data_IF_975642044804
#
_entry.id   IF_975642044804
#
_cell.length_a   1.000
_cell.length_b   1.000
_cell.length_c   1.000
_cell.angle_alpha   90.00
_cell.angle_beta   90.00
_cell.angle_gamma   90.00
#
_symmetry.space_group_name_H-M   'P 1'
#
loop_
_entity.id
_entity.type
_entity.pdbx_description
1 polymer ?
#
# COMPACT_ATOMS: atom_id res chain seq x y z
N UNK A 1 -5.48 18.85 -30.95
CA UNK A 1 -5.13 17.52 -30.72
C UNK A 1 -6.73 17.41 -31.91
N UNK A 2 -6.58 16.06 -32.59
CA UNK A 2 -7.78 15.69 -33.62
C UNK A 2 -7.29 14.29 -32.81
N UNK A 3 -8.76 13.97 -32.23
CA UNK A 3 -8.98 12.28 -31.88
C UNK A 3 -10.21 11.95 -32.61
N UNK A 4 -9.57 10.94 -32.90
CA UNK A 4 -10.33 9.16 -33.53
C UNK A 4 -10.94 8.50 -32.41
N UNK A 5 -12.56 8.72 -32.46
CA UNK A 5 -13.40 7.62 -31.80
C UNK A 5 -14.41 6.68 -32.94
N UNK A 6 -14.06 5.64 -32.35
CA UNK A 6 -14.96 4.29 -32.29
C UNK A 6 -16.19 4.50 -33.06
N UNK A 7 -16.94 4.55 -33.59
CA UNK A 7 -18.64 5.05 -33.68
C UNK A 7 -18.92 7.12 -34.50
N UNK A 8 -17.63 6.90 -34.60
CA UNK A 8 -17.61 8.82 -35.57
C UNK A 8 -16.79 8.93 -36.18
N UNK A 9 -17.19 9.22 -37.73
CA UNK A 9 -16.52 8.96 -38.97
C UNK A 9 -15.78 10.59 -39.19
N UNK A 10 -15.93 11.41 -38.30
CA UNK A 10 -14.93 12.69 -38.33
C UNK A 10 -14.12 12.99 -36.96
N UNK A 11 -13.17 13.60 -37.18
CA UNK A 11 -12.01 13.27 -36.38
C UNK A 11 -12.98 14.71 -35.46
N UNK A 12 -12.76 14.38 -34.20
CA UNK A 12 -13.07 15.63 -33.18
C UNK A 12 -11.66 16.34 -32.25
N UNK A 13 -11.59 17.57 -33.07
CA UNK A 13 -10.93 18.55 -32.41
C UNK A 13 -11.10 18.97 -30.94
N UNK A 14 -9.75 18.99 -30.23
CA UNK A 14 -10.00 19.13 -28.68
C UNK A 14 -8.45 20.23 -28.69
N UNK A 15 -8.94 21.32 -27.79
CA UNK A 15 -7.72 22.26 -27.65
C UNK A 15 -7.14 21.87 -26.05
N UNK A 16 -5.69 21.39 -25.69
CA UNK A 16 -5.40 21.34 -24.53
C UNK A 16 -4.43 22.08 -24.53
N UNK A 17 -5.12 22.77 -23.02
CA UNK A 17 -4.33 23.72 -22.76
C UNK A 17 -2.45 22.82 -21.35
N UNK A 18 -1.53 23.68 -21.78
CA UNK A 18 -0.97 22.43 -20.95
C UNK A 18 -1.06 23.01 -19.14
N UNK A 19 -1.42 22.06 -18.27
CA UNK A 19 -1.18 22.57 -16.72
C UNK A 19 -0.32 21.77 -16.27
N UNK A 20 -0.22 22.00 -15.02
CA UNK A 20 0.20 20.68 -13.74
C UNK A 20 -0.77 20.18 -13.91
N UNK A 21 -0.42 18.69 -13.86
CA UNK A 21 -1.29 17.11 -13.41
C UNK A 21 -0.91 16.90 -12.17
N UNK A 22 -1.40 16.94 -11.28
CA UNK A 22 -1.43 16.87 -10.23
C UNK A 22 -1.39 15.08 -9.91
N UNK A 23 0.00 14.50 -9.32
CA UNK A 23 0.11 13.32 -9.34
C UNK A 23 -0.01 12.96 -7.52
N UNK A 24 -1.01 12.22 -7.24
CA UNK A 24 -1.67 12.38 -6.13
C UNK A 24 -0.69 10.83 -4.91
N UNK A 25 -0.14 11.22 -4.33
CA UNK A 25 0.47 10.01 -2.92
C UNK A 25 -0.54 9.46 -2.43
N UNK A 26 -1.22 10.04 -1.79
CA UNK A 26 -2.61 9.34 -0.88
C UNK A 26 -3.49 9.03 -1.93
N UNK A 27 -3.49 7.84 -2.44
CA UNK A 27 -4.21 7.20 -3.66
C UNK A 27 -6.17 7.29 -3.03
N UNK A 28 -6.11 7.28 -1.34
CA UNK A 28 -8.05 6.99 -1.08
C UNK A 28 -7.88 7.51 0.59
N UNK A 29 -8.97 7.67 0.86
CA UNK A 29 -8.94 7.87 1.94
C UNK A 29 -10.59 7.53 2.67
N UNK A 30 -10.64 7.55 3.34
CA UNK A 30 -12.67 7.01 4.11
C UNK A 30 -12.38 6.26 5.25
N UNK A 31 -13.77 6.48 6.25
CA UNK A 31 -13.94 5.77 6.73
C UNK A 31 -14.43 4.20 6.76
N UNK A 32 -13.71 3.42 7.23
CA UNK A 32 -13.11 2.07 7.66
C UNK A 32 -14.83 1.36 8.17
N UNK A 33 -14.73 1.63 9.49
CA UNK A 33 -16.34 2.16 10.46
C UNK A 33 -16.48 3.13 10.78
N UNK A 34 -17.30 3.54 11.80
CA UNK A 34 -17.97 4.92 12.57
C UNK A 34 -16.80 5.50 12.87
N UNK A 35 -15.44 4.95 13.34
CA UNK A 35 -14.56 5.30 14.25
C UNK A 35 -12.86 4.93 13.48
N UNK A 36 -13.08 4.51 12.40
CA UNK A 36 -11.89 3.95 12.19
C UNK A 36 -11.76 4.49 10.84
N UNK A 37 -10.91 5.80 10.27
CA UNK A 37 -9.69 6.18 9.12
C UNK A 37 -9.40 5.10 8.78
N UNK A 38 -9.42 5.09 7.49
CA UNK A 38 -8.06 3.86 6.44
C UNK A 38 -7.73 5.42 5.20
N UNK A 39 -6.29 5.41 4.94
CA UNK A 39 -5.27 6.24 4.26
C UNK A 39 -4.88 5.00 3.62
N UNK A 40 -4.47 4.95 2.18
CA UNK A 40 -4.01 4.77 1.54
C UNK A 40 -2.97 5.78 0.47
N UNK A 41 -1.55 5.18 0.86
CA UNK A 41 -0.57 6.29 0.36
C UNK A 41 0.34 4.84 -0.69
N UNK A 42 0.39 5.15 -2.05
CA UNK A 42 0.80 4.50 -3.10
C UNK A 42 2.09 4.94 -3.17
N UNK A 43 2.48 6.13 -2.74
CA UNK A 43 4.22 6.37 -3.19
C UNK A 43 4.75 7.47 -1.85
N UNK A 44 5.60 7.93 -1.89
CA UNK A 44 6.45 8.85 -0.83
C UNK A 44 6.45 9.82 -1.80
N UNK A 45 5.64 11.26 -2.18
CA UNK A 45 6.20 12.23 -2.62
C UNK A 45 6.61 13.35 -2.45
N UNK A 46 6.47 14.75 -2.70
CA UNK A 46 7.09 15.91 -2.03
C UNK A 46 5.70 16.92 -1.08
N UNK A 47 4.39 16.17 -1.80
CA UNK A 47 3.26 16.36 -1.35
C UNK A 47 2.56 15.34 -0.17
N UNK A 48 3.31 14.32 -0.35
CA UNK A 48 2.25 13.15 0.75
C UNK A 48 2.53 13.76 1.86
N UNK A 49 3.09 14.66 2.92
CA UNK A 49 2.84 15.05 4.17
C UNK A 49 1.59 16.04 3.97
N UNK A 50 1.29 16.69 2.93
CA UNK A 50 0.52 17.82 3.19
C UNK A 50 -0.79 16.89 3.08
N UNK A 51 -0.70 15.93 2.20
CA UNK A 51 -1.97 15.05 1.38
C UNK A 51 -2.67 14.33 2.69
N UNK A 52 -1.45 13.47 3.20
CA UNK A 52 -1.72 12.90 4.25
C UNK A 52 -2.56 13.41 5.57
N UNK A 53 -1.73 15.15 5.45
CA UNK A 53 -2.51 15.90 6.93
C UNK A 53 -3.97 16.25 6.54
N UNK A 54 -4.19 16.65 5.01
CA UNK A 54 -5.62 17.07 4.51
C UNK A 54 -6.63 15.77 4.72
N UNK A 55 -5.79 14.84 4.28
CA UNK A 55 -7.21 12.84 4.73
C UNK A 55 -7.13 12.99 6.27
N UNK A 56 -6.33 13.14 7.07
CA UNK A 56 -6.08 13.01 8.60
C UNK A 56 -7.09 14.18 9.17
N UNK A 57 -7.56 15.35 8.67
CA UNK A 57 -8.10 16.20 9.12
C UNK A 57 -9.64 15.83 8.47
N UNK A 58 -9.80 15.14 7.24
CA UNK A 58 -10.98 15.57 6.97
C UNK A 58 -11.78 13.83 7.23
N UNK A 59 -11.24 13.04 7.66
CA UNK A 59 -11.41 11.41 8.58
C UNK A 59 -11.66 11.96 10.30
N UNK A 60 -11.01 12.83 10.71
CA UNK A 60 -11.11 13.53 11.99
C UNK A 60 -12.67 14.20 11.78
N UNK A 61 -12.91 14.80 11.00
CA UNK A 61 -14.03 15.92 11.21
C UNK A 61 -15.46 14.42 10.75
N UNK A 62 -15.14 13.48 10.55
CA UNK A 62 -16.01 12.70 10.22
C UNK A 62 -16.16 11.51 11.61
N UNK A 63 -15.49 11.50 12.50
CA UNK A 63 -15.00 11.54 13.87
C UNK A 63 -14.25 10.14 14.41
N UNK A 64 -13.28 9.77 13.25
CA UNK A 64 -12.07 8.91 13.59
C UNK A 64 -11.39 9.01 14.62
N UNK A 65 -11.22 7.85 15.26
CA UNK A 65 -10.69 7.70 16.30
C UNK A 65 -9.08 7.13 16.27
N UNK A 66 -9.33 6.05 15.35
CA UNK A 66 -8.05 5.22 14.81
C UNK A 66 -8.22 5.18 13.48
N UNK A 67 -6.64 4.41 13.22
CA UNK A 67 -6.46 4.87 11.85
C UNK A 67 -5.07 3.39 11.47
N UNK A 68 -6.15 3.23 10.08
CA UNK A 68 -5.31 2.41 9.30
C UNK A 68 -4.35 3.17 8.00
N UNK A 69 -3.71 3.19 8.15
CA UNK A 69 -2.21 3.06 6.76
C UNK A 69 -2.16 2.04 5.99
N UNK A 70 -2.28 1.98 4.81
CA UNK A 70 -1.78 0.97 3.80
C UNK A 70 -0.44 1.52 3.30
N UNK A 71 0.24 1.04 3.34
CA UNK A 71 1.49 1.08 2.41
C UNK A 71 1.49 -0.10 1.28
N UNK A 72 0.28 -1.42 1.52
CA UNK A 72 0.95 -2.95 0.41
C UNK A 72 1.25 -1.96 -1.15
N UNK A 73 1.72 -2.17 -1.86
CA UNK A 73 2.65 -2.27 -3.41
C UNK A 73 3.43 -0.74 -3.52
N UNK A 74 3.42 -0.30 -2.42
CA UNK A 74 4.09 1.33 -1.94
C UNK A 74 5.61 0.90 -2.11
N UNK A 75 6.48 0.84 -2.54
CA UNK A 75 7.54 1.05 -2.96
C UNK A 75 8.83 2.30 -2.68
N UNK A 76 8.20 3.04 -1.78
CA UNK A 76 8.67 4.63 -1.13
C UNK A 76 8.95 5.51 -1.84
N UNK A 77 9.79 6.14 -2.04
CA UNK A 77 10.36 7.84 -2.29
C UNK A 77 11.03 8.34 -1.86
N UNK A 78 10.35 9.41 -1.58
CA UNK A 78 11.11 10.95 -0.53
C UNK A 78 11.53 10.68 1.09
N UNK A 79 12.16 10.35 1.30
CA UNK A 79 12.51 9.77 3.07
C UNK A 79 12.11 10.81 3.70
N UNK A 80 12.16 12.15 3.46
CA UNK A 80 11.73 13.75 3.94
C UNK A 80 10.29 13.47 3.90
N UNK A 81 9.32 12.81 3.01
CA UNK A 81 7.89 12.46 3.32
C UNK A 81 7.23 11.76 4.56
N UNK A 82 8.25 10.37 4.31
CA UNK A 82 7.76 9.21 5.38
C UNK A 82 8.04 10.19 6.70
N UNK A 83 9.17 11.36 6.92
CA UNK A 83 9.83 11.75 8.43
C UNK A 83 8.33 12.64 8.53
N UNK A 84 8.26 13.45 7.58
CA UNK A 84 7.08 14.07 8.18
C UNK A 84 5.44 13.65 8.37
N UNK A 85 5.26 12.42 7.66
CA UNK A 85 4.03 11.55 8.19
C UNK A 85 4.23 10.72 9.47
N UNK A 86 5.28 10.21 9.59
CA UNK A 86 5.62 9.69 10.94
C UNK A 86 5.94 10.94 11.95
N UNK A 87 6.42 11.63 11.97
CA UNK A 87 6.48 13.14 12.91
C UNK A 87 4.69 13.22 13.16
N UNK A 88 3.77 13.16 12.89
CA UNK A 88 2.38 13.04 13.11
C UNK A 88 2.22 12.74 14.32
N UNK A 89 2.96 11.22 14.53
CA UNK A 89 1.68 10.28 15.58
C UNK A 89 3.06 10.09 16.59
N UNK A 90 4.48 10.73 16.68
CA UNK A 90 5.46 10.77 17.43
C UNK A 90 5.30 11.45 18.32
N UNK A 91 5.95 11.38 19.32
CA UNK A 91 5.77 12.21 20.73
C UNK A 91 7.59 13.03 20.02
N UNK A 92 7.39 14.47 20.45
CA UNK A 92 9.00 15.29 20.71
C UNK A 92 9.93 14.38 21.32
N UNK A 93 11.06 14.62 20.18
CA UNK A 93 12.30 13.84 20.54
C UNK A 93 12.34 12.38 20.21
N UNK A 94 11.22 11.68 19.82
CA UNK A 94 10.99 10.20 19.16
C UNK A 94 11.96 10.29 18.14
N UNK A 95 12.87 9.11 17.90
CA UNK A 95 14.04 9.02 16.72
C UNK A 95 12.94 8.48 15.56
N UNK A 96 12.88 8.53 14.23
CA UNK A 96 12.32 8.03 13.10
C UNK A 96 13.02 7.28 11.96
N UNK A 97 14.42 7.82 12.34
CA UNK A 97 15.22 7.22 11.34
C UNK A 97 16.62 8.01 11.58
N UNK A 98 17.48 6.97 11.44
CA UNK A 98 19.30 7.50 11.25
C UNK A 98 20.11 6.97 10.06
N UNK A 99 20.74 7.89 9.43
CA UNK A 99 21.37 7.64 8.46
C UNK A 99 22.92 7.50 8.58
N UNK A 100 23.57 6.52 7.78
CA UNK A 100 25.45 6.25 8.25
C UNK A 100 25.78 6.01 7.07
N UNK A 101 26.71 6.57 6.57
CA UNK A 101 27.89 6.16 5.57
C UNK A 101 29.27 5.86 5.49
N UNK A 102 30.14 5.36 5.14
CA UNK A 102 31.56 5.35 5.18
C UNK A 102 32.09 6.75 5.02
N UNK A 103 31.76 7.64 4.26
CA UNK A 103 32.20 8.98 4.24
C UNK A 103 31.42 10.04 4.25
N UNK A 104 30.22 9.44 4.90
CA UNK A 104 29.11 10.59 5.22
C UNK A 104 29.03 10.74 7.14
N UNK A 105 28.60 11.32 7.60
CA UNK A 105 28.35 11.35 9.01
C UNK A 105 26.96 11.28 9.16
N UNK A 106 26.43 10.24 10.42
CA UNK A 106 25.14 10.24 10.45
C UNK A 106 24.13 11.68 10.64
N UNK A 107 23.45 11.04 10.11
CA UNK A 107 22.22 12.19 10.52
C UNK A 107 21.28 11.59 11.20
N UNK A 108 20.05 12.30 11.70
CA UNK A 108 19.15 11.93 13.03
C UNK A 108 18.30 12.57 12.30
N UNK A 109 17.15 11.97 12.34
CA UNK A 109 15.65 12.32 12.03
C UNK A 109 14.90 12.23 13.55
N UNK A 110 14.46 12.98 14.06
CA UNK A 110 13.77 13.01 15.28
C UNK A 110 12.74 13.61 15.39
N UNK A 111 11.13 13.18 16.07
CA UNK A 111 10.45 14.37 15.87
C UNK A 111 10.29 15.71 16.48
N UNK A 112 10.39 16.48 15.77
CA UNK A 112 11.12 18.13 16.37
C UNK A 112 9.23 18.81 17.39
N UNK A 113 8.55 17.95 17.33
CA UNK A 113 7.00 18.54 18.53
C UNK A 113 6.41 16.81 18.36
N UNK A 114 5.40 17.02 19.31
CA UNK A 114 4.55 16.05 19.46
C UNK A 114 3.26 16.06 18.59
N UNK A 115 3.48 14.84 17.61
CA UNK A 115 2.39 15.23 16.85
C UNK A 115 1.06 15.04 17.45
N UNK A 116 0.38 15.96 16.85
CA UNK A 116 -1.27 16.10 16.84
C UNK A 116 -2.04 15.05 16.95
N UNK A 117 -1.56 13.58 16.30
CA UNK A 117 -2.52 12.09 15.88
C UNK A 117 -1.73 11.48 17.43
N UNK A 118 -0.89 11.42 17.81
CA UNK A 118 -0.09 10.74 19.07
C UNK A 118 -1.49 9.78 19.44
N UNK A 119 -1.98 10.19 20.00
CA UNK A 119 -3.18 9.24 21.05
C UNK A 119 -4.28 8.52 20.59
N UNK A 120 -3.93 8.74 18.75
CA UNK A 120 -4.61 7.56 18.45
C UNK A 120 -4.61 6.18 17.95
N UNK A 121 -4.71 5.69 18.35
CA UNK A 121 -4.37 3.82 17.77
C UNK A 121 -3.97 3.91 16.47
N UNK A 122 -2.67 3.06 15.82
CA UNK A 122 -2.56 3.03 14.60
C UNK A 122 -2.44 1.33 13.96
N UNK A 123 -2.76 1.13 12.99
CA UNK A 123 -2.12 0.26 12.24
C UNK A 123 -1.91 0.34 10.82
N UNK A 124 -0.46 0.06 10.55
CA UNK A 124 -0.01 -0.27 9.21
C UNK A 124 0.20 -1.03 8.58
N UNK A 125 -0.23 -1.38 7.58
CA UNK A 125 -0.44 -2.30 6.36
C UNK A 125 0.66 -2.61 5.73
N UNK A 126 1.71 -3.90 4.78
CA UNK A 126 2.52 -3.84 4.69
C UNK A 126 2.70 -5.15 3.71
N UNK A 127 3.56 -5.43 2.71
CA UNK A 127 3.48 -6.35 2.22
C UNK A 127 5.27 -6.67 1.44
N UNK A 128 5.73 -7.41 0.61
CA UNK A 128 6.64 -7.78 0.34
C UNK A 128 6.92 -7.03 -0.85
N UNK A 129 5.95 -6.03 -1.38
CA UNK A 129 6.51 -4.77 -2.47
C UNK A 129 6.51 -3.52 -1.54
N UNK A 130 6.48 -3.82 0.10
CA UNK A 130 6.41 -2.33 0.43
C UNK A 130 8.25 -1.82 0.47
N UNK A 131 8.40 -0.81 0.48
CA UNK A 131 10.10 -0.71 0.50
C UNK A 131 10.28 0.74 1.17
N UNK A 132 11.71 0.66 1.05
CA UNK A 132 12.48 2.63 0.95
C UNK A 132 11.31 3.23 2.02
N UNK A 133 11.06 4.24 1.97
CA UNK A 133 10.43 5.24 2.55
C UNK A 133 9.00 4.47 3.71
N UNK A 134 8.40 3.27 2.90
CA UNK A 134 7.77 2.66 3.62
C UNK A 134 8.32 1.71 4.66
N UNK A 135 9.34 1.55 4.70
CA UNK A 135 9.72 0.91 5.37
C UNK A 135 10.76 1.79 7.18
N UNK A 136 10.89 2.91 6.15
CA UNK A 136 10.89 4.18 7.50
C UNK A 136 10.01 4.17 8.16
N UNK A 137 8.46 4.66 7.63
CA UNK A 137 7.05 5.09 8.03
C UNK A 137 6.72 3.63 9.27
N UNK A 138 7.02 2.35 8.83
CA UNK A 138 6.61 1.20 9.05
C UNK A 138 7.46 1.03 10.76
N UNK A 139 8.79 0.67 10.14
CA UNK A 139 10.04 0.86 11.44
C UNK A 139 10.00 1.77 12.09
N UNK A 140 9.59 3.26 12.20
CA UNK A 140 9.69 3.97 13.16
C UNK A 140 8.15 3.73 13.79
N UNK A 141 7.22 3.32 13.21
CA UNK A 141 6.04 2.67 14.14
C UNK A 141 6.38 1.76 15.35
N UNK A 142 7.08 0.67 14.32
CA UNK A 142 6.85 -0.55 15.58
C UNK A 142 8.08 -0.14 16.45
N UNK A 143 9.10 0.24 16.31
CA UNK A 143 10.25 0.37 17.04
C UNK A 143 10.19 1.52 17.95
N UNK A 144 9.17 2.54 18.37
CA UNK A 144 8.80 3.08 19.08
C UNK A 144 7.69 2.83 19.62
N UNK A 145 7.28 1.41 19.23
CA UNK A 145 5.97 0.60 20.00
C UNK A 145 4.80 1.97 19.55
N UNK A 146 4.53 2.26 18.67
CA UNK A 146 3.54 3.54 18.17
C UNK A 146 2.47 2.77 17.45
N UNK A 147 2.80 1.36 17.22
CA UNK A 147 1.68 1.27 15.85
C UNK A 147 2.09 -0.50 15.68
N UNK A 148 1.15 -1.22 15.40
CA UNK A 148 1.11 -2.47 14.91
C UNK A 148 0.95 -2.68 13.23
N UNK A 149 2.28 -3.16 13.28
CA UNK A 149 2.57 -3.44 11.47
C UNK A 149 1.59 -4.56 11.64
N UNK A 150 1.18 -4.72 10.06
CA UNK A 150 0.31 -5.98 9.95
C UNK A 150 0.77 -7.02 8.18
N UNK A 151 0.70 -7.47 7.91
CA UNK A 151 0.47 -8.06 6.54
C UNK A 151 1.74 -9.31 6.16
N UNK A 152 2.93 -8.61 5.46
CA UNK A 152 3.91 -10.15 4.96
C UNK A 152 5.29 -9.24 5.29
N UNK A 153 6.42 -9.69 5.38
CA UNK A 153 7.77 -8.73 5.64
C UNK A 153 8.20 -7.89 4.55
N UNK A 154 8.57 -7.04 4.45
CA UNK A 154 8.57 -6.12 3.25
C UNK A 154 9.60 -6.16 2.32
N UNK A 155 10.09 -5.13 1.24
CA UNK A 155 10.95 -5.71 0.69
C UNK A 155 12.49 -5.77 0.84
N UNK A 156 13.08 -4.85 1.79
CA UNK A 156 14.38 -4.68 2.71
C UNK A 156 15.00 -3.67 2.04
N UNK A 157 14.70 -2.07 1.56
CA UNK A 157 15.79 -1.66 0.95
C UNK A 157 15.80 -0.23 1.97
N UNK A 158 17.33 -0.47 2.55
CA UNK A 158 17.66 0.64 3.41
C UNK A 158 18.71 1.42 2.76
N UNK A 159 18.66 1.61 1.44
CA UNK A 159 19.76 2.28 1.37
C UNK A 159 19.11 3.69 0.47
N UNK A 160 20.07 5.06 1.35
CA UNK A 160 20.28 6.25 0.62
C UNK A 160 20.60 6.88 -0.49
N UNK A 161 20.33 7.28 -1.56
CA UNK A 161 20.99 7.32 -3.01
C UNK A 161 20.42 9.18 -2.74
N UNK A 162 21.62 9.35 -3.35
CA UNK A 162 21.44 10.94 -3.74
C UNK A 162 21.89 11.21 -4.99
N UNK A 163 21.10 12.47 -5.91
CA UNK A 163 21.20 12.50 -7.20
C UNK A 163 22.40 13.68 -7.38
N UNK A 164 22.99 13.51 -8.28
CA UNK A 164 24.50 14.18 -8.43
C UNK A 164 24.49 14.91 -10.40
N UNK A 165 23.86 16.14 -10.25
CA UNK A 165 23.46 16.76 -11.62
C UNK A 165 24.64 17.25 -11.96
N UNK A 166 24.79 16.45 -13.40
CA UNK A 166 26.25 17.43 -14.33
C UNK A 166 25.31 18.91 -15.16
N UNK A 167 26.42 19.74 -15.93
CA UNK A 167 26.15 20.81 -16.62
C UNK A 167 25.00 20.67 -17.80
N UNK A 168 25.73 19.06 -18.26
CA UNK A 168 24.95 18.64 -19.58
C UNK A 168 23.18 18.79 -19.20
N UNK A 169 23.02 18.63 -17.83
CA UNK A 169 21.57 18.37 -17.40
C UNK A 169 21.16 16.84 -16.95
N UNK A 170 22.32 15.77 -17.11
CA UNK A 170 22.04 14.55 -16.78
C UNK A 170 22.52 14.13 -15.85
N UNK A 171 22.15 13.29 -14.97
CA UNK A 171 22.51 13.12 -13.23
C UNK A 171 22.77 11.83 -13.08
N UNK A 172 23.80 11.57 -11.80
CA UNK A 172 24.38 10.34 -10.83
C UNK A 172 23.50 10.09 -9.91
N UNK A 173 22.36 8.84 -9.98
CA UNK A 173 22.46 8.63 -8.54
C UNK A 173 23.00 7.63 -7.75
N UNK A 174 24.05 8.19 -6.58
CA UNK A 174 24.98 7.02 -6.03
C UNK A 174 24.09 6.77 -4.50
N UNK A 175 24.19 5.86 -4.11
CA UNK A 175 24.24 5.07 -3.13
C UNK A 175 25.30 6.00 -1.76
N UNK A 176 24.91 6.82 -1.11
CA UNK A 176 26.09 7.20 -0.16
C UNK A 176 26.03 6.95 1.07
N UNK A 177 25.05 6.06 1.28
CA UNK A 177 24.13 5.73 3.24
C UNK A 177 23.32 5.10 3.47
N UNK A 178 23.57 4.11 4.70
CA UNK A 178 22.47 3.19 4.76
C UNK A 178 21.38 4.02 5.63
N UNK A 179 20.42 3.95 5.91
CA UNK A 179 19.01 4.42 6.88
C UNK A 179 18.80 2.82 7.88
N UNK A 180 19.09 3.48 9.36
CA UNK A 180 18.37 2.28 10.28
C UNK A 180 17.09 2.99 11.45
N UNK A 181 16.63 2.30 11.29
CA UNK A 181 15.20 2.59 12.74
C UNK A 181 15.19 2.77 14.14
N UNK A 182 15.08 2.92 14.31
CA UNK A 182 15.10 3.82 15.96
C UNK A 182 15.65 2.65 16.87
N UNK A 183 15.34 1.67 16.34
CA UNK A 183 16.29 0.09 17.47
C UNK A 183 17.83 0.13 17.18
N UNK A 184 17.69 0.63 16.08
CA UNK A 184 19.20 0.57 15.07
C UNK A 184 19.82 -0.31 14.56
N UNK A 185 18.63 -1.45 13.76
CA UNK A 185 18.79 -2.11 12.69
C UNK A 185 19.04 -1.15 11.37
N UNK A 186 19.74 -1.87 10.88
CA UNK A 186 19.52 -2.03 9.14
C UNK A 186 18.61 -3.30 8.59
N UNK A 187 17.68 -2.37 8.05
CA UNK A 187 16.46 -3.22 7.06
C UNK A 187 16.92 -3.50 5.78
N UNK A 188 18.41 -3.21 5.57
CA UNK A 188 18.80 -3.61 3.85
C UNK A 188 19.05 -5.12 3.61
N UNK A 189 18.59 -5.62 2.73
CA UNK A 189 18.63 -7.17 2.59
C UNK A 189 20.16 -7.38 1.97
N UNK A 190 20.53 -8.82 2.11
CA UNK A 190 22.13 -9.08 1.57
C UNK A 190 22.16 -8.41 -0.01
N UNK A 191 23.43 -8.29 -0.60
CA UNK A 191 23.40 -7.64 -1.67
C UNK A 191 24.99 -8.33 -2.72
N UNK A 192 24.75 -9.53 -1.41
CA UNK A 192 26.61 -9.93 -1.72
C UNK A 192 26.43 -10.68 -3.07
N UNK A 193 25.47 -11.84 -3.48
CA UNK A 193 25.24 -12.61 -4.60
C UNK A 193 24.67 -11.90 -5.76
N UNK A 194 24.85 -10.62 -5.71
CA UNK A 194 24.43 -9.92 -7.17
C UNK A 194 22.93 -9.03 -7.30
N UNK A 195 23.48 -8.56 -8.31
CA UNK A 195 21.88 -7.87 -8.68
C UNK A 195 20.97 -8.82 -9.20
N UNK A 196 20.88 -10.04 -9.93
CA UNK A 196 20.28 -11.06 -10.06
C UNK A 196 19.09 -11.23 -9.13
N UNK A 197 20.85 -11.91 -8.05
CA UNK A 197 19.98 -12.39 -6.88
C UNK A 197 19.07 -11.47 -5.93
N UNK A 198 19.79 -10.19 -5.56
CA UNK A 198 18.48 -9.05 -5.21
C UNK A 198 17.08 -9.22 -5.74
N UNK A 199 17.28 -9.44 -6.73
CA UNK A 199 15.80 -9.01 -7.67
C UNK A 199 14.84 -10.36 -7.62
N UNK A 200 15.45 -11.31 -7.51
CA UNK A 200 14.86 -12.30 -7.59
C UNK A 200 14.27 -12.92 -5.97
N UNK A 201 14.67 -11.82 -5.21
CA UNK A 201 14.34 -12.46 -3.91
C UNK A 201 13.01 -12.61 -3.35
N UNK A 202 11.96 -12.02 -4.10
CA UNK A 202 10.60 -11.81 -3.70
C UNK A 202 9.84 -13.08 -4.22
N UNK A 203 10.54 -13.38 -5.19
CA UNK A 203 10.11 -14.73 -5.99
C UNK A 203 10.57 -16.18 -4.98
N UNK A 204 11.83 -15.88 -4.52
CA UNK A 204 12.33 -16.77 -3.54
C UNK A 204 11.60 -17.27 -2.48
N UNK A 205 11.13 -15.75 -1.85
CA UNK A 205 10.37 -16.00 -0.97
C UNK A 205 9.21 -16.68 -1.23
N UNK A 206 8.38 -16.78 -2.66
CA UNK A 206 6.87 -17.14 -2.86
C UNK A 206 7.85 -18.97 -3.16
N UNK A 207 8.68 -19.20 -3.31
CA UNK A 207 8.93 -20.48 -3.47
C UNK A 207 9.25 -21.11 -2.80
N UNK A 208 9.87 -20.49 -1.32
CA UNK A 208 10.07 -21.28 -0.21
C UNK A 208 8.77 -21.14 0.76
N UNK A 209 7.62 -20.68 0.36
CA UNK A 209 6.40 -20.66 1.35
C UNK A 209 6.39 -19.67 2.28
N UNK A 210 7.49 -18.98 2.70
CA UNK A 210 7.45 -17.55 3.19
C UNK A 210 6.40 -16.67 2.94
N UNK A 211 5.99 -16.35 1.92
CA UNK A 211 4.77 -15.32 1.61
C UNK A 211 3.24 -15.93 2.02
N UNK A 212 3.55 -17.29 2.28
CA UNK A 212 2.23 -18.26 2.09
C UNK A 212 1.77 -18.90 3.35
N UNK A 213 3.11 -19.37 4.43
CA UNK A 213 2.78 -19.95 5.66
C UNK A 213 3.47 -18.99 6.96
N UNK A 214 2.85 -19.15 7.88
CA UNK A 214 3.53 -18.16 8.76
C UNK A 214 4.06 -19.47 9.69
N UNK A 215 4.31 -20.56 9.59
CA UNK A 215 5.31 -21.29 10.54
C UNK A 215 6.81 -21.53 9.71
N UNK A 216 6.94 -21.11 8.35
CA UNK A 216 8.15 -21.04 7.51
C UNK A 216 8.65 -19.65 8.15
N UNK A 217 8.42 -18.99 9.05
CA UNK A 217 9.15 -17.78 9.51
C UNK A 217 10.77 -17.68 9.30
N UNK A 218 11.39 -16.67 8.45
CA UNK A 218 12.70 -16.77 8.38
C UNK A 218 13.22 -16.80 9.79
N UNK A 219 14.39 -17.98 10.03
CA UNK A 219 15.49 -18.02 11.06
C UNK A 219 16.43 -16.85 10.73
N UNK A 220 16.15 -15.74 11.86
CA UNK A 220 17.16 -14.59 11.68
C UNK A 220 18.09 -14.93 12.91
N UNK A 221 19.60 -15.33 12.17
CA UNK A 221 20.94 -15.32 13.21
C UNK A 221 20.69 -14.06 14.38
N UNK A 222 21.01 -14.33 15.67
CA UNK A 222 21.36 -13.57 16.93
C UNK A 222 22.24 -12.34 16.54
N UNK A 223 22.43 -11.99 15.59
CA UNK A 223 23.50 -11.16 15.28
C UNK A 223 22.29 -9.86 14.67
N UNK A 224 21.42 -10.33 14.29
CA UNK A 224 20.25 -9.45 13.53
C UNK A 224 19.04 -9.21 14.69
N UNK A 225 19.14 -9.33 15.61
CA UNK A 225 18.53 -9.21 17.07
C UNK A 225 18.39 -8.09 17.12
N UNK A 226 17.27 -7.63 17.47
CA UNK A 226 17.26 -5.69 17.77
C UNK A 226 15.77 -5.53 19.11
N UNK A 227 16.03 -4.86 19.53
CA UNK A 227 14.75 -4.55 20.87
C UNK A 227 14.28 -3.12 20.27
N UNK A 228 12.49 -3.10 20.63
CA UNK A 228 12.33 -1.59 20.33
C UNK A 228 12.22 -1.10 21.95
N UNK A 229 11.29 -0.16 21.91
CA UNK A 229 11.30 0.72 22.76
C UNK A 229 10.92 -0.05 24.17
N UNK A 230 10.03 -1.06 24.04
CA UNK A 230 8.65 -1.66 25.16
C UNK A 230 9.88 -2.21 24.90
N UNK A 231 10.98 -3.40 24.59
CA UNK A 231 11.38 -4.32 24.17
C UNK A 231 11.20 -6.05 23.91
N UNK A 232 10.69 -5.42 22.52
CA UNK A 232 9.72 -6.84 22.14
C UNK A 232 10.64 -6.97 20.99
N UNK A 233 11.24 -8.22 20.70
CA UNK A 233 12.22 -8.77 19.61
C UNK A 233 11.86 -8.40 18.23
N UNK A 234 13.03 -7.83 17.58
CA UNK A 234 12.73 -7.51 16.08
C UNK A 234 13.88 -7.79 15.37
N UNK A 235 13.88 -7.66 14.10
CA UNK A 235 15.20 -7.98 13.33
C UNK A 235 15.61 -7.16 12.47
N UNK A 236 16.84 -7.12 12.06
CA UNK A 236 17.32 -6.38 10.70
C UNK A 236 17.67 -7.22 9.94
N UNK A 237 18.45 -6.93 8.57
CA UNK A 237 18.79 -7.25 7.32
C UNK A 237 17.85 -8.08 6.31
N UNK A 238 16.72 -7.41 6.59
CA UNK A 238 15.45 -8.18 5.56
C UNK A 238 14.39 -7.61 5.44
N UNK A 239 14.66 -6.54 5.78
CA UNK A 239 12.95 -5.36 5.84
C UNK A 239 12.14 -5.52 7.63
N UNK A 240 10.95 -4.92 7.20
CA UNK A 240 10.67 -4.94 7.90
C UNK A 240 9.45 -6.44 8.08
N UNK A 241 9.70 -7.37 9.33
CA UNK A 241 8.98 -8.25 9.85
C UNK A 241 7.77 -7.66 10.76
N UNK A 242 6.60 -7.72 9.99
CA UNK A 242 5.34 -7.37 10.60
C UNK A 242 5.02 -8.19 11.61
N UNK A 243 4.57 -7.17 12.69
CA UNK A 243 3.99 -7.81 14.38
C UNK A 243 3.04 -9.27 14.41
N UNK A 244 1.89 -8.86 13.18
CA UNK A 244 1.09 -10.01 12.48
C UNK A 244 0.57 -10.19 11.38
N UNK A 245 1.70 -11.65 11.17
CA UNK A 245 1.40 -12.10 9.64
C UNK A 245 0.54 -12.48 9.14
N UNK A 246 0.20 -12.30 7.81
CA UNK A 246 -1.25 -12.75 7.28
C UNK A 246 -0.55 -13.42 5.45
N UNK A 247 -0.58 -14.58 5.32
CA UNK A 247 -0.29 -15.52 4.01
C UNK A 247 -0.68 -14.30 3.07
N UNK A 248 -0.41 -15.00 2.02
CA UNK A 248 -0.72 -14.29 0.35
C UNK A 248 -1.84 -15.53 0.19
N UNK A 249 -2.90 -14.97 -0.66
CA UNK A 249 -3.97 -16.13 -0.72
C UNK A 249 -3.44 -15.96 -2.19
N UNK A 250 -3.14 -17.48 -2.52
CA UNK A 250 -3.07 -17.74 -4.07
C UNK A 250 -4.06 -18.30 -4.75
N UNK A 251 -5.29 -18.41 -4.21
CA UNK A 251 -6.56 -19.04 -4.29
C UNK A 251 -7.28 -18.89 -5.61
N UNK A 252 -7.68 -17.49 -5.12
CA UNK A 252 -8.50 -16.23 -5.71
C UNK A 252 -8.15 -16.07 -7.11
N UNK A 253 -6.50 -15.30 -7.16
CA UNK A 253 -6.03 -14.91 -8.16
C UNK A 253 -5.21 -16.01 -9.16
N UNK A 254 -6.48 -16.60 -10.11
CA UNK A 254 -6.32 -17.51 -11.24
C UNK A 254 -5.92 -17.14 -12.06
N UNK A 255 -4.76 -18.29 -13.30
CA UNK A 255 -4.15 -17.71 -14.68
C UNK A 255 -5.43 -17.44 -15.04
N UNK A 256 -6.48 -16.99 -15.12
CA UNK A 256 -7.36 -16.63 -16.51
C UNK A 256 -8.18 -15.01 -15.47
N UNK A 257 -7.49 -14.82 -14.83
CA UNK A 257 -7.96 -13.55 -14.20
C UNK A 257 -6.44 -12.66 -14.25
N UNK A 258 -5.07 -13.31 -13.72
CA UNK A 258 -4.01 -12.73 -14.16
C UNK A 258 -4.24 -12.57 -15.55
N UNK A 259 -4.58 -13.16 -17.04
CA UNK A 259 -4.45 -13.09 -17.95
C UNK A 259 -5.43 -11.65 -18.44
N UNK A 260 -6.94 -11.34 -17.57
CA UNK A 260 -7.68 -10.35 -18.19
C UNK A 260 -6.67 -9.25 -17.39
N UNK A 261 -6.07 -8.98 -16.46
CA UNK A 261 -5.46 -7.97 -15.94
C UNK A 261 -4.15 -7.20 -16.86
N UNK A 262 -4.02 -8.73 -17.13
CA UNK A 262 -1.58 -8.06 -17.92
C UNK A 262 -2.23 -7.55 -19.47
N UNK A 263 -3.34 -8.40 -20.00
CA UNK A 263 -4.13 -7.95 -21.66
C UNK A 263 -5.03 -6.62 -21.65
N UNK A 264 -5.13 -6.12 -20.11
CA UNK A 264 -5.80 -4.87 -20.06
C UNK A 264 -7.63 -4.83 -20.52
N UNK A 265 -8.04 -6.26 -20.28
CA UNK A 265 -9.26 -6.39 -20.65
C UNK A 265 -10.25 -6.00 -19.20
N UNK A 266 -10.07 -6.21 -18.51
CA UNK A 266 -11.30 -5.69 -17.22
C UNK A 266 -10.77 -4.32 -17.20
N UNK A 267 -9.91 -3.34 -17.65
CA UNK A 267 -9.80 -1.85 -17.60
C UNK A 267 -10.66 -1.30 -18.62
N UNK A 268 -10.46 -2.10 -19.89
CA UNK A 268 -11.36 -1.71 -21.26
C UNK A 268 -12.84 -1.53 -20.90
N UNK A 269 -13.07 -3.05 -20.57
CA UNK A 269 -14.28 -3.40 -19.92
C UNK A 269 -15.26 -2.48 -19.29
N UNK A 270 -14.07 -2.09 -18.24
CA UNK A 270 -15.14 -0.81 -17.34
C UNK A 270 -15.29 0.17 -17.60
N UNK A 271 -14.01 0.93 -18.34
CA UNK A 271 -14.31 2.32 -19.08
C UNK A 271 -15.37 2.15 -19.85
N UNK A 272 -15.34 0.81 -20.72
CA UNK A 272 -16.54 0.93 -21.83
C UNK A 272 -17.94 0.87 -21.41
N UNK A 273 -18.31 0.10 -20.28
CA UNK A 273 -19.49 0.44 -19.31
C UNK A 273 -20.06 1.35 -19.18
N UNK A 274 -18.93 1.88 -18.07
CA UNK A 274 -18.93 3.38 -17.77
C UNK A 274 -19.16 4.48 -18.57
N UNK A 275 -18.63 4.84 -19.64
CA UNK A 275 -18.70 6.01 -20.74
C UNK A 275 -20.39 5.74 -21.38
N UNK A 276 -20.59 4.36 -21.88
CA UNK A 276 -21.93 4.46 -22.25
C UNK A 276 -23.12 4.42 -21.92
N UNK A 277 -23.07 4.33 -20.29
CA UNK A 277 -23.77 4.57 -19.20
C UNK A 277 -23.36 5.97 -18.29
N UNK A 278 -22.66 6.28 -18.20
CA UNK A 278 -22.25 7.08 -17.21
C UNK A 278 -23.52 8.19 -16.56
N UNK A 279 -23.85 8.77 -18.01
CA UNK A 279 -25.57 9.91 -17.13
C UNK A 279 -26.75 8.77 -16.59
N UNK A 280 -27.03 7.56 -16.40
CA UNK A 280 -27.81 6.92 -15.73
C UNK A 280 -27.07 6.09 -14.56
N UNK A 281 -26.16 5.91 -14.53
CA UNK A 281 -25.20 5.45 -13.34
C UNK A 281 -25.20 6.66 -12.61
N UNK A 282 -24.97 8.16 -12.91
CA UNK A 282 -24.75 8.53 -11.84
C UNK A 282 -26.13 9.50 -11.35
N UNK A 283 -27.72 9.17 -12.04
CA UNK A 283 -28.45 9.49 -11.92
C UNK A 283 -29.25 8.19 -10.88
N UNK A 284 -28.55 7.04 -10.68
CA UNK A 284 -29.40 6.17 -10.01
C UNK A 284 -27.93 6.03 -8.63
N UNK A 285 -26.91 6.13 -9.38
CA UNK A 285 -26.20 6.48 -8.17
C UNK A 285 -25.50 7.58 -7.70
N UNK A 286 -26.05 8.52 -6.94
CA UNK A 286 -25.30 9.68 -6.71
C UNK A 286 -24.39 9.81 -5.91
N UNK A 287 -24.27 8.94 -4.57
CA UNK A 287 -23.13 8.94 -3.81
C UNK A 287 -22.63 7.32 -4.26
N UNK A 288 -21.35 7.32 -3.72
CA UNK A 288 -20.58 6.43 -3.18
C UNK A 288 -21.24 5.56 -2.09
N UNK A 289 -21.92 5.45 -1.26
CA UNK A 289 -22.80 4.26 -0.38
C UNK A 289 -23.54 4.16 -1.08
N UNK A 290 -24.73 4.53 -1.65
CA UNK A 290 -25.67 3.93 -3.01
C UNK A 290 -25.06 3.03 -3.83
N UNK A 291 -23.98 3.25 -4.29
CA UNK A 291 -23.13 2.40 -5.20
C UNK A 291 -22.99 0.92 -4.93
N UNK A 292 -22.30 1.61 -3.44
CA UNK A 292 -21.73 0.13 -2.97
C UNK A 292 -22.85 -0.87 -2.75
N UNK A 293 -23.88 -0.04 -1.81
CA UNK A 293 -25.09 -1.21 -1.71
C UNK A 293 -26.05 -1.72 -2.69
N UNK A 294 -26.16 -0.58 -3.97
CA UNK A 294 -27.30 -0.99 -4.90
C UNK A 294 -26.77 -1.41 -6.26
N UNK A 295 -25.49 -0.86 -6.48
CA UNK A 295 -25.01 -1.63 -7.66
C UNK A 295 -24.97 -3.16 -7.72
N UNK A 296 -25.03 -3.45 -8.94
CA UNK A 296 -24.77 -4.91 -8.68
C UNK A 296 -24.09 -5.76 -10.16
N UNK A 297 -23.01 -6.61 -9.91
CA UNK A 297 -22.55 -6.94 -11.79
C UNK A 297 -23.28 -8.21 -11.83
N UNK A 298 -24.20 -8.20 -12.70
CA UNK A 298 -24.75 -8.82 -13.52
C UNK A 298 -24.00 -9.94 -14.54
N UNK A 299 -24.65 -11.12 -14.49
CA UNK A 299 -24.35 -12.52 -15.88
C UNK A 299 -24.30 -12.22 -16.74
N UNK A 300 -25.03 -11.12 -17.53
CA UNK A 300 -24.71 -10.20 -18.64
C UNK A 300 -23.62 -9.17 -18.48
N UNK A 301 -23.46 -8.78 -17.78
CA UNK A 301 -21.80 -7.76 -17.83
C UNK A 301 -20.47 -9.07 -17.65
N UNK A 302 -20.95 -10.25 -16.98
CA UNK A 302 -19.79 -10.79 -16.72
C UNK A 302 -19.48 -11.79 -18.70
N UNK A 303 -20.86 -12.12 -19.10
CA UNK A 303 -20.96 -12.45 -20.58
C UNK A 303 -20.27 -11.62 -21.26
N UNK A 304 -20.50 -10.07 -21.65
CA UNK A 304 -20.02 -9.60 -21.95
C UNK A 304 -18.13 -9.03 -21.92
N UNK A 305 -17.84 -9.21 -20.51
CA UNK A 305 -16.75 -9.14 -20.33
C UNK A 305 -15.95 -10.47 -21.09
N UNK A 306 -16.22 -11.84 -20.91
CA UNK A 306 -15.80 -13.35 -21.21
C UNK A 306 -15.81 -12.96 -22.64
N UNK A 307 -16.73 -12.54 -23.35
CA UNK A 307 -17.18 -12.09 -25.17
C UNK A 307 -15.57 -10.80 -25.20
N UNK A 308 -15.19 -10.53 -25.00
CA UNK A 308 -14.31 -9.00 -24.63
C UNK A 308 -12.82 -9.84 -25.02
N UNK A 309 -12.94 -10.57 -23.25
CA UNK A 309 -11.66 -11.79 -23.29
C UNK A 309 -11.57 -12.40 -24.35
N UNK A 310 -12.22 -13.25 -25.10
CA UNK A 310 -12.29 -14.49 -26.01
C UNK A 310 -11.78 -13.70 -27.48
N UNK A 311 -12.09 -12.26 -27.64
CA UNK A 311 -11.83 -11.38 -28.71
C UNK A 311 -10.04 -11.30 -28.22
N UNK A 312 -9.88 -10.66 -27.11
CA UNK A 312 -8.57 -10.60 -26.71
C UNK A 312 -7.47 -11.75 -26.98
N UNK A 313 -8.07 -12.67 -27.18
CA UNK A 313 -7.13 -13.88 -26.91
C UNK A 313 -7.01 -14.37 -25.87
N UNK A 314 -7.33 -13.69 -25.05
CA UNK A 314 -7.12 -14.99 -23.32
C UNK A 314 -7.97 -16.01 -23.03
N UNK A 315 -7.77 -17.10 -22.82
CA UNK A 315 -7.83 -18.66 -23.07
C UNK A 315 -8.41 -18.95 -21.87
N UNK A 316 -10.17 -18.74 -21.80
CA UNK A 316 -10.93 -19.29 -20.23
C UNK A 316 -10.91 -20.91 -20.44
N UNK A 317 -10.06 -21.15 -19.08
CA UNK A 317 -10.91 -22.36 -18.76
C UNK A 317 -12.13 -22.35 -17.78
N UNK A 318 -12.94 -23.37 -17.49
CA UNK A 318 -13.98 -23.41 -16.93
C UNK A 318 -13.86 -23.15 -15.65
N UNK A 319 -13.43 -24.09 -14.78
CA UNK A 319 -12.81 -23.95 -13.73
C UNK A 319 -12.30 -22.67 -13.23
N UNK A 320 -11.27 -22.21 -13.94
CA UNK A 320 -10.52 -20.71 -13.23
C UNK A 320 -12.03 -19.72 -13.46
N UNK A 321 -12.94 -19.97 -14.69
CA UNK A 321 -13.23 -18.64 -14.34
C UNK A 321 -14.43 -19.04 -13.31
N UNK A 322 -14.91 -20.33 -13.22
CA UNK A 322 -15.85 -20.50 -11.96
C UNK A 322 -15.06 -19.85 -10.86
N UNK A 323 -13.95 -20.28 -10.70
CA UNK A 323 -13.11 -19.86 -9.18
C UNK A 323 -13.26 -18.62 -8.98
N UNK A 324 -12.68 -17.85 -10.07
CA UNK A 324 -12.20 -16.39 -10.05
C UNK A 324 -13.58 -15.64 -9.79
N UNK A 325 -14.88 -15.98 -10.70
CA UNK A 325 -16.01 -15.12 -10.45
C UNK A 325 -16.70 -14.31 -9.40
N UNK A 326 -16.59 -14.55 -8.06
CA UNK A 326 -16.86 -13.86 -7.03
C UNK A 326 -15.68 -12.60 -7.26
N UNK A 327 -14.08 -12.99 -7.36
CA UNK A 327 -13.47 -11.97 -7.20
C UNK A 327 -13.34 -11.19 -8.09
N UNK A 328 -13.78 -11.69 -9.34
CA UNK A 328 -13.73 -11.06 -10.21
C UNK A 328 -15.21 -9.58 -10.67
N UNK A 329 -15.76 -10.09 -10.17
CA UNK A 329 -17.42 -9.69 -10.06
C UNK A 329 -17.13 -8.31 -8.96
N UNK A 330 -16.55 -8.63 -8.11
CA UNK A 330 -16.38 -7.33 -6.88
C UNK A 330 -15.20 -6.70 -7.30
N UNK A 331 -14.05 -6.99 -7.98
CA UNK A 331 -13.00 -5.77 -8.97
C UNK A 331 -13.73 -5.18 -9.86
N UNK A 332 -14.90 -5.83 -11.05
CA UNK A 332 -15.45 -5.28 -11.69
C UNK A 332 -16.41 -3.78 -10.85
N UNK A 333 -17.12 -4.51 -10.22
CA UNK A 333 -17.75 -3.38 -9.82
C UNK A 333 -16.53 -2.00 -9.25
N UNK A 334 -15.72 -2.74 -7.89
CA UNK A 334 -14.42 -1.35 -7.51
C UNK A 334 -14.18 -0.27 -8.52
N UNK A 335 -13.86 -1.38 -10.04
CA UNK A 335 -13.15 -0.23 -11.23
C UNK A 335 -14.26 0.82 -11.81
N UNK A 336 -15.57 0.07 -11.73
CA UNK A 336 -16.87 0.84 -12.14
C UNK A 336 -17.13 1.83 -10.86
N UNK A 337 -16.97 1.57 -10.15
CA UNK A 337 -17.05 2.49 -8.81
C UNK A 337 -15.72 3.46 -8.75
N UNK A 338 -14.71 3.66 -8.96
CA UNK A 338 -13.49 4.41 -9.32
C UNK A 338 -13.69 5.14 -10.80
N UNK A 339 -14.06 4.63 -11.65
CA UNK A 339 -14.42 5.18 -12.56
C UNK A 339 -15.43 6.26 -12.99
N UNK A 340 -16.49 5.98 -12.25
CA UNK A 340 -17.67 6.96 -11.80
C UNK A 340 -17.42 7.61 -10.68
N UNK A 341 -16.59 7.37 -10.04
CA UNK A 341 -16.52 8.53 -8.45
C UNK A 341 -14.86 9.09 -7.82
N UNK A 342 -14.27 8.23 -7.73
CA UNK A 342 -12.09 8.31 -7.39
C UNK A 342 -11.97 6.94 -6.98
N UNK A 343 -10.65 6.82 -6.49
CA UNK A 343 -10.31 5.67 -6.13
C UNK A 343 -10.29 4.97 -4.73
N UNK A 344 -11.09 6.20 -3.78
CA UNK A 344 -11.70 5.59 -2.40
C UNK A 344 -12.53 4.94 -2.69
N UNK A 345 -13.94 5.19 -3.34
CA UNK A 345 -15.11 3.96 -3.62
C UNK A 345 -14.25 2.86 -4.29
N UNK A 346 -12.95 2.78 -4.89
CA UNK A 346 -12.47 1.02 -5.03
C UNK A 346 -11.82 0.70 -4.01
N UNK A 347 -11.31 1.20 -3.30
CA UNK A 347 -10.58 0.60 -1.93
C UNK A 347 -11.98 0.34 -1.47
N UNK A 348 -13.17 1.32 -0.90
CA UNK A 348 -13.98 0.69 0.03
C UNK A 348 -14.87 -0.89 -0.63
N UNK A 349 -14.56 -1.19 -1.72
CA UNK A 349 -14.73 -2.16 -2.81
C UNK A 349 -13.97 -3.43 -2.49
N UNK A 350 -13.13 -2.86 -2.88
CA UNK A 350 -12.02 -4.10 -3.15
C UNK A 350 -11.60 -4.68 -1.76
N UNK A 351 -11.40 -3.80 -0.71
CA UNK A 351 -10.47 -4.24 0.84
C UNK A 351 -11.47 -5.17 1.14
N UNK A 352 -12.80 -5.41 1.54
CA UNK A 352 -13.55 -6.52 1.98
C UNK A 352 -12.81 -8.06 1.51
N UNK A 353 -12.07 -7.93 0.08
CA UNK A 353 -11.23 -8.91 -0.79
C UNK A 353 -9.82 -9.37 0.29
N UNK A 354 -9.09 -7.98 0.91
CA UNK A 354 -8.03 -8.33 1.34
C UNK A 354 -7.61 -8.65 2.84
N UNK A 355 -7.29 -10.22 2.66
CA UNK A 355 -6.73 -10.65 4.20
C UNK A 355 -6.19 -9.89 4.79
N UNK A 356 -4.99 -8.29 4.54
CA UNK A 356 -4.34 -8.34 5.45
C UNK A 356 -6.04 -6.80 5.65
N UNK A 357 -6.30 -6.27 5.04
CA UNK A 357 -7.00 -4.99 5.28
C UNK A 357 -8.37 -5.67 6.71
N UNK A 358 -8.91 -7.16 6.55
CA UNK A 358 -9.30 -7.45 7.26
C UNK A 358 -8.85 -7.76 9.09
N UNK A 359 -7.87 -8.35 8.71
CA UNK A 359 -6.92 -8.40 10.10
C UNK A 359 -6.40 -6.87 10.30
N UNK A 360 -6.30 -6.06 9.62
CA UNK A 360 -6.28 -5.05 10.69
C UNK A 360 -7.19 -4.03 11.10
N UNK A 361 -8.53 -4.40 10.43
CA UNK A 361 -9.93 -3.94 11.04
C UNK A 361 -10.32 -4.49 12.15
N UNK A 362 -9.81 -5.95 11.96
CA UNK A 362 -10.24 -7.09 13.67
C UNK A 362 -9.30 -6.40 14.64
N UNK A 363 -7.82 -6.06 14.20
CA UNK A 363 -7.33 -5.98 15.28
C UNK A 363 -7.38 -4.36 16.03
N UNK A 364 -7.28 -3.73 15.30
CA UNK A 364 -7.32 -2.12 15.54
C UNK A 364 -8.86 -2.16 16.37
N UNK A 365 -9.93 -2.66 16.24
CA UNK A 365 -10.94 -2.75 17.28
C UNK A 365 -11.21 -3.26 18.34
N UNK A 366 -9.53 -3.98 18.10
CA UNK A 366 -9.59 -4.85 19.89
C UNK A 366 -8.39 -3.82 20.34
N UNK A 367 -9.24 -2.94 21.46
CA UNK A 367 -7.83 -1.93 22.05
C UNK A 367 -7.23 -3.48 23.24
N UNK A 368 -7.53 -4.29 23.42
CA UNK A 368 -7.01 -5.00 24.33
C UNK A 368 -5.39 -5.38 24.05
N UNK A 369 -5.94 -6.23 22.32
CA UNK A 369 -4.97 -6.90 21.66
C UNK A 369 -4.03 -5.96 20.66
N UNK A 370 -4.15 -4.83 20.66
CA UNK A 370 -3.77 -3.71 20.16
C UNK A 370 -2.61 -3.49 21.61
N UNK A 371 -2.97 -3.30 22.57
CA UNK A 371 -2.34 -2.89 23.84
C UNK A 371 -1.64 -4.40 24.41
N UNK A 372 -2.20 -5.24 24.00
CA UNK A 372 -1.29 -6.66 24.48
C UNK A 372 0.34 -7.09 23.48
N UNK A 373 -0.27 -6.59 22.02
CA UNK A 373 1.05 -6.74 20.56
C UNK A 373 2.02 -6.16 21.06
N UNK A 374 2.17 -4.45 21.50
CA UNK A 374 2.69 -3.29 21.67
C UNK A 374 3.47 -3.43 23.27
N UNK A 375 2.92 -4.30 24.02
CA UNK A 375 2.96 -4.48 25.48
C UNK A 375 4.79 -5.31 25.51
N UNK A 376 5.68 -5.12 26.52
CA UNK A 376 6.89 -5.66 26.65
C UNK A 376 7.03 -6.89 26.81
N UNK A 377 7.78 -8.00 26.95
CA UNK A 377 7.32 -9.26 26.59
C UNK A 377 6.88 -10.04 28.04
N UNK A 378 7.29 -9.54 29.44
CA UNK A 378 6.92 -9.79 30.30
C UNK A 378 5.42 -9.22 30.96
N UNK A 379 4.49 -8.72 29.89
CA UNK A 379 3.10 -8.29 30.37
C UNK A 379 2.15 -9.20 29.52
N UNK A 380 2.21 -10.08 28.81
CA UNK A 380 1.98 -10.83 28.31
C UNK A 380 1.25 -12.53 28.59
N UNK A 381 1.63 -12.46 30.12
CA UNK A 381 1.70 -13.44 31.18
C UNK A 381 0.30 -13.45 32.31
N UNK A 382 -0.32 -12.26 31.60
CA UNK A 382 -1.59 -12.19 32.75
C UNK A 382 -2.56 -11.78 31.98
#
# INVERSE_FOLDING_TARGET
MKVRRSNVSELIDFVVTRDEIPIYSVDAHYMADPHTGYIKIVRFAESTEKEVKDALKALKKQGMQRLIIDLQGNGGGYMNAAVGVAQMFLNEGDEIVYTKGVRVHPAYFNAVSTGPYRDIDVVTMVDQSSASASEILSGAFQDNDRGVVIGRRTFGKGLVQRPFPFPDGSMIRLTTSRYYTPSGRSIQKPYADGEDDYNKDVYRRLQSGELTDSTLAVSHPDSLRFTTRNGRVVYGGGGITPDIFVALDTTRVTPYYRDLVAKGVLNRFCLQYVDSRRKQLKSDFNTVDKFIHGFKVTDAMLADLYSMAVADSVKAQPDQVSASRDYLSTIVKALIGRDLFDSSAYYQIANPLNPIYLRAVEVINDPKRMRSILAPPDYAME
#
